data_IF_465206334517
#
_entry.id   IF_465206334517
#
_cell.length_a   1.000
_cell.length_b   1.000
_cell.length_c   1.000
_cell.angle_alpha   90.00
_cell.angle_beta   90.00
_cell.angle_gamma   90.00
#
_symmetry.space_group_name_H-M   'P 1'
#
loop_
_entity.id
_entity.type
_entity.pdbx_description
1 polymer ?
#
# COMPACT_ATOMS: atom_id res chain seq x y z
N UNK A 1 35.51 -22.96 -28.54
CA UNK A 1 35.67 -21.52 -28.06
C UNK A 1 36.83 -21.25 -27.43
N UNK A 2 37.81 -20.19 -27.45
CA UNK A 2 39.15 -20.23 -27.01
C UNK A 2 38.91 -19.40 -25.69
N UNK A 3 39.94 -19.51 -24.80
CA UNK A 3 39.67 -19.05 -23.27
C UNK A 3 39.37 -17.38 -23.63
N UNK A 4 39.75 -17.30 -24.13
CA UNK A 4 39.42 -15.36 -24.24
C UNK A 4 37.88 -15.35 -24.74
N UNK A 5 37.42 -16.29 -25.26
CA UNK A 5 35.74 -16.02 -26.04
C UNK A 5 35.18 -16.58 -24.60
N UNK A 6 35.54 -17.40 -24.15
CA UNK A 6 34.53 -18.16 -22.96
C UNK A 6 34.91 -16.59 -21.69
N UNK A 7 35.69 -16.04 -21.70
CA UNK A 7 35.70 -14.98 -20.57
C UNK A 7 35.12 -13.99 -21.33
N UNK A 8 35.21 -13.79 -22.51
CA UNK A 8 34.11 -12.23 -22.55
C UNK A 8 32.94 -12.56 -22.99
N UNK A 9 32.73 -14.11 -23.11
CA UNK A 9 30.99 -14.22 -23.01
C UNK A 9 30.59 -14.46 -21.42
N UNK A 10 31.46 -15.13 -20.81
CA UNK A 10 31.01 -14.75 -19.34
C UNK A 10 30.91 -13.59 -18.86
N UNK A 11 31.85 -12.55 -19.15
CA UNK A 11 31.83 -10.94 -18.52
C UNK A 11 29.89 -10.30 -19.36
N UNK A 12 29.58 -10.54 -20.30
CA UNK A 12 28.52 -10.37 -20.92
C UNK A 12 27.47 -10.86 -20.17
N UNK A 13 27.60 -12.04 -19.70
CA UNK A 13 26.48 -12.60 -19.21
C UNK A 13 26.27 -12.22 -17.59
N UNK A 14 27.34 -11.65 -17.01
CA UNK A 14 27.07 -11.08 -15.83
C UNK A 14 26.62 -9.79 -15.97
N UNK A 15 26.89 -9.15 -16.98
CA UNK A 15 26.49 -7.59 -17.17
C UNK A 15 25.39 -7.92 -17.25
N UNK A 16 24.24 -9.10 -18.37
CA UNK A 16 23.03 -9.08 -18.56
C UNK A 16 22.65 -9.81 -17.09
N UNK A 17 23.42 -10.29 -16.13
CA UNK A 17 22.58 -10.69 -14.89
C UNK A 17 22.50 -9.41 -13.67
N UNK A 18 23.47 -8.34 -13.82
CA UNK A 18 23.04 -7.71 -13.31
C UNK A 18 22.13 -6.45 -13.28
N UNK A 19 21.67 -6.41 -14.61
CA UNK A 19 20.70 -5.54 -15.55
C UNK A 19 19.49 -6.10 -14.75
N UNK A 20 19.27 -7.16 -15.08
CA UNK A 20 18.00 -8.42 -15.46
C UNK A 20 17.76 -8.05 -13.72
N UNK A 21 18.61 -8.49 -12.53
CA UNK A 21 18.44 -8.21 -11.44
C UNK A 21 18.18 -6.90 -10.93
N UNK A 22 19.13 -6.33 -11.39
CA UNK A 22 18.54 -4.64 -10.63
C UNK A 22 17.14 -4.44 -11.22
N UNK A 23 16.83 -4.54 -12.21
CA UNK A 23 14.99 -4.57 -13.18
C UNK A 23 14.22 -5.26 -12.00
N UNK A 24 14.52 -6.67 -11.57
CA UNK A 24 13.41 -7.25 -10.62
C UNK A 24 13.35 -6.49 -9.17
N UNK A 25 14.92 -6.20 -8.89
CA UNK A 25 14.43 -5.82 -7.12
C UNK A 25 13.89 -4.70 -7.10
N UNK A 26 14.13 -3.40 -8.35
CA UNK A 26 13.53 -2.35 -8.17
C UNK A 26 12.23 -2.84 -8.36
N UNK A 27 11.10 -3.31 -9.32
CA UNK A 27 9.98 -4.15 -9.02
C UNK A 27 9.45 -4.26 -7.90
N UNK A 28 10.13 -5.02 -7.81
CA UNK A 28 9.93 -5.39 -5.99
C UNK A 28 9.71 -4.58 -5.00
N UNK A 29 11.05 -3.76 -5.11
CA UNK A 29 10.79 -2.54 -3.92
C UNK A 29 10.02 -1.67 -4.30
N UNK A 30 9.45 -1.73 -5.80
CA UNK A 30 8.52 -0.66 -5.79
C UNK A 30 6.83 -1.10 -5.36
N UNK A 31 6.78 -2.34 -5.77
CA UNK A 31 5.83 -3.31 -5.15
C UNK A 31 5.70 -2.99 -3.72
N UNK A 32 6.49 -3.09 -2.96
CA UNK A 32 6.50 -3.10 -1.70
C UNK A 32 6.08 -1.43 -1.16
N UNK A 33 6.73 -0.85 -1.87
CA UNK A 33 6.13 1.00 -1.82
C UNK A 33 4.86 1.06 -1.86
N UNK A 34 4.67 0.28 -2.70
CA UNK A 34 3.18 0.20 -3.40
C UNK A 34 2.06 0.10 -2.12
N UNK A 35 2.68 -1.04 -1.73
CA UNK A 35 2.05 -2.11 -0.75
C UNK A 35 1.85 -0.99 0.36
N UNK A 36 2.51 -0.68 0.99
CA UNK A 36 2.70 0.00 2.15
C UNK A 36 1.95 1.58 2.08
N UNK A 37 1.99 2.13 0.62
CA UNK A 37 0.89 3.49 0.66
C UNK A 37 -0.29 2.65 0.69
N UNK A 38 -0.85 1.53 -0.10
CA UNK A 38 -2.08 1.32 -0.10
C UNK A 38 -2.48 0.52 1.43
N UNK A 39 -1.28 0.35 2.62
CA UNK A 39 -1.61 -0.15 3.79
C UNK A 39 -2.17 1.37 4.83
N UNK A 40 -1.83 2.45 4.15
CA UNK A 40 -1.71 3.30 5.23
C UNK A 40 -3.02 4.47 4.59
N UNK A 41 -3.43 4.31 3.37
CA UNK A 41 -4.70 4.67 3.04
C UNK A 41 -5.45 3.82 3.29
N UNK A 42 -5.75 2.32 3.59
CA UNK A 42 -6.78 1.88 4.09
C UNK A 42 -6.96 2.19 5.72
N UNK A 43 -5.90 2.54 6.15
CA UNK A 43 -6.10 2.72 7.67
C UNK A 43 -6.13 4.11 7.89
N UNK A 44 -6.18 5.03 6.79
CA UNK A 44 -6.50 6.27 6.85
C UNK A 44 -8.05 6.38 6.79
N UNK A 45 -8.69 5.51 5.82
CA UNK A 45 -9.98 5.10 5.66
C UNK A 45 -10.81 4.78 6.63
N UNK A 46 -10.11 3.76 7.30
CA UNK A 46 -11.13 3.26 7.96
C UNK A 46 -10.65 4.01 9.54
N UNK A 47 -9.74 4.54 10.16
CA UNK A 47 -10.62 5.80 11.08
C UNK A 47 -11.33 6.81 10.43
N UNK A 48 -11.12 7.58 8.78
CA UNK A 48 -12.64 8.13 8.87
C UNK A 48 -14.04 7.37 8.92
N UNK A 49 -13.89 6.14 8.16
CA UNK A 49 -15.42 5.95 8.66
C UNK A 49 -15.51 5.23 10.35
N UNK A 50 -15.13 5.07 10.87
CA UNK A 50 -15.11 5.54 12.36
C UNK A 50 -15.56 6.43 12.82
N UNK A 51 -14.59 7.64 12.40
CA UNK A 51 -15.06 9.11 12.60
C UNK A 51 -16.95 9.80 12.25
N UNK A 52 -17.17 9.11 10.83
CA UNK A 52 -17.79 9.08 10.12
C UNK A 52 -19.09 8.07 11.20
N UNK A 53 -18.94 7.40 11.73
CA UNK A 53 -20.06 6.44 12.17
C UNK A 53 -20.44 6.82 13.41
N UNK A 54 -19.31 8.17 14.43
CA UNK A 54 -19.76 8.18 15.82
C UNK A 54 -20.32 9.67 15.27
N UNK A 55 -19.94 10.59 14.23
CA UNK A 55 -20.32 11.67 14.06
C UNK A 55 -22.11 11.27 13.53
N UNK A 56 -22.25 10.27 12.92
CA UNK A 56 -24.11 9.78 12.48
C UNK A 56 -24.83 9.65 13.27
N UNK A 57 -23.93 8.35 14.66
CA UNK A 57 -24.87 7.99 16.08
C UNK A 57 -24.90 9.28 16.32
N UNK A 58 -24.15 10.49 16.94
CA UNK A 58 -24.72 11.28 17.66
C UNK A 58 -25.33 12.24 16.75
N UNK A 59 -25.71 12.37 15.60
CA UNK A 59 -26.85 12.69 15.15
C UNK A 59 -27.60 12.26 14.88
N UNK A 60 -27.84 11.17 15.19
CA UNK A 60 -29.26 10.33 14.87
C UNK A 60 -29.97 9.56 15.98
N UNK A 61 -28.88 10.34 17.44
CA UNK A 61 -29.74 10.03 18.81
C UNK A 61 -30.97 9.85 19.10
N UNK A 62 -31.53 10.16 18.74
CA UNK A 62 -33.25 10.34 18.38
C UNK A 62 -33.87 10.61 20.01
N UNK A 63 -33.51 9.28 21.10
CA UNK A 63 -33.61 8.93 22.32
C UNK A 63 -33.36 10.49 22.99
N UNK A 64 -32.36 10.77 22.38
CA UNK A 64 -32.03 12.27 22.90
C UNK A 64 -33.06 13.45 22.80
N UNK A 65 -33.10 13.49 21.76
CA UNK A 65 -33.76 14.52 21.13
C UNK A 65 -35.31 14.19 21.27
N UNK A 66 -35.51 13.60 21.56
CA UNK A 66 -36.80 13.15 21.80
C UNK A 66 -37.57 13.17 23.12
N UNK A 67 -36.52 12.62 24.01
CA UNK A 67 -36.75 13.22 25.35
C UNK A 67 -36.86 14.46 25.98
N UNK A 68 -36.10 15.09 24.87
CA UNK A 68 -36.18 16.04 25.28
C UNK A 68 -37.91 16.97 24.58
N UNK A 69 -38.32 15.68 24.43
CA UNK A 69 -39.44 16.68 23.85
C UNK A 69 -40.34 15.80 24.61
N UNK A 70 -40.63 15.50 24.25
CA UNK A 70 -41.20 14.94 25.03
C UNK A 70 -41.71 14.78 25.58
N UNK A 71 -41.36 15.49 26.08
CA UNK A 71 -41.53 15.36 26.72
C UNK A 71 -42.35 15.19 26.50
N UNK A 72 -42.80 15.56 26.34
CA UNK A 72 -43.55 15.76 26.62
C UNK A 72 -43.88 15.70 26.47
#
# INVERSE_FOLDING_TARGET
>A
MNQEQITQALRLTNNDLVTKLSEEMTTKNLLAVQLTEAQQTIAHLQAQIAELNTQLDEATKPEEIIEQEEGE
#
